data_IF_099134576933
#
_entry.id   IF_099134576933
#
_cell.length_a   1.000
_cell.length_b   1.000
_cell.length_c   1.000
_cell.angle_alpha   90.00
_cell.angle_beta   90.00
_cell.angle_gamma   90.00
#
_symmetry.space_group_name_H-M   'P 1'
#
loop_
_entity.id
_entity.type
_entity.pdbx_description
1 polymer ?
#
# COMPACT_ATOMS: atom_id res chain seq x y z
N UNK A 1 -4.97 -12.75 -3.44
CA UNK A 1 -4.78 -11.18 -4.64
C UNK A 1 -3.99 -10.45 -4.01
N UNK A 2 -2.73 -10.15 -4.19
CA UNK A 2 -1.55 -9.17 -3.66
C UNK A 2 -1.45 -7.93 -3.87
N UNK A 3 -2.44 -7.41 -2.88
CA UNK A 3 -2.71 -6.00 -2.70
C UNK A 3 -3.74 -5.85 -1.59
N UNK A 4 -4.23 -4.65 -1.10
CA UNK A 4 -4.89 -4.45 0.16
C UNK A 4 -4.31 -5.26 1.48
N UNK A 5 -2.70 -5.18 1.78
CA UNK A 5 -2.58 -5.64 2.69
C UNK A 5 -2.08 -4.42 3.70
N UNK A 6 -2.63 -3.10 3.35
CA UNK A 6 -2.56 -2.11 4.62
C UNK A 6 -3.72 -1.59 3.90
N UNK A 7 -4.40 -0.32 5.24
CA UNK A 7 -5.37 0.64 4.67
C UNK A 7 -5.98 1.17 5.41
N UNK A 8 -6.81 1.99 5.62
CA UNK A 8 -7.22 3.33 6.57
C UNK A 8 -8.04 2.10 7.22
N UNK A 9 -8.12 1.29 7.52
CA UNK A 9 -8.53 0.36 8.74
C UNK A 9 -7.63 0.14 9.71
N UNK A 10 -6.42 -0.09 9.54
CA UNK A 10 -5.33 -0.25 10.59
C UNK A 10 -4.92 0.84 11.35
N UNK A 11 -5.35 1.93 11.05
CA UNK A 11 -5.07 3.70 12.42
C UNK A 11 -3.53 3.81 12.67
N UNK A 12 -2.56 3.26 11.40
CA UNK A 12 -0.99 3.76 10.84
C UNK A 12 -0.72 3.51 9.55
N UNK A 13 -0.14 4.49 9.20
CA UNK A 13 0.55 4.28 7.79
C UNK A 13 0.64 2.82 7.27
N UNK A 14 0.91 2.07 6.29
CA UNK A 14 0.98 1.25 5.82
C UNK A 14 1.18 0.88 4.45
N UNK A 15 1.93 0.36 3.32
CA UNK A 15 2.22 0.30 2.03
C UNK A 15 0.69 -0.70 1.36
N UNK A 16 0.03 -0.39 0.15
CA UNK A 16 -1.31 -1.62 0.05
C UNK A 16 -0.71 -2.81 -0.59
N UNK A 17 0.69 -2.86 -1.08
CA UNK A 17 0.94 -4.05 -2.16
C UNK A 17 2.25 -4.23 -1.75
N UNK A 18 3.14 -4.51 -0.67
CA UNK A 18 4.75 -4.52 -0.64
C UNK A 18 5.14 -5.65 -1.50
N UNK A 19 6.23 -5.71 -1.73
CA UNK A 19 6.83 -6.82 -3.32
C UNK A 19 7.43 -7.66 -1.96
N UNK A 20 7.98 -7.47 -0.92
CA UNK A 20 8.71 -8.19 0.27
C UNK A 20 8.48 -7.86 1.61
N UNK A 21 8.84 -8.52 2.91
CA UNK A 21 8.66 -8.60 3.91
C UNK A 21 9.28 -7.12 4.90
N UNK A 22 8.75 -6.03 5.33
CA UNK A 22 9.00 -4.97 5.83
C UNK A 22 9.41 -5.28 7.60
N UNK A 23 10.87 -5.30 7.84
CA UNK A 23 11.05 -5.51 9.19
C UNK A 23 9.78 -4.99 10.46
N UNK A 24 9.47 -3.77 10.24
CA UNK A 24 8.65 -3.07 11.49
C UNK A 24 6.84 -3.26 10.79
N UNK A 25 6.61 -4.26 9.70
CA UNK A 25 5.39 -4.75 9.51
C UNK A 25 4.99 -5.66 10.60
N UNK A 26 3.59 -5.35 11.27
CA UNK A 26 2.98 -6.04 12.07
C UNK A 26 2.78 -7.80 11.54
N UNK A 27 2.65 -8.06 10.40
CA UNK A 27 2.77 -9.22 9.87
C UNK A 27 3.72 -9.37 8.58
N UNK A 28 4.82 -10.13 9.11
CA UNK A 28 5.70 -10.49 8.00
C UNK A 28 5.13 -11.34 6.84
N UNK A 29 3.92 -11.76 6.65
CA UNK A 29 3.20 -12.16 5.71
C UNK A 29 2.38 -11.64 4.64
N UNK A 30 2.61 -10.08 4.99
CA UNK A 30 1.56 -9.18 4.64
C UNK A 30 2.28 -8.59 3.57
N UNK A 31 2.89 -9.70 2.31
CA UNK A 31 3.20 -9.36 0.99
C UNK A 31 3.44 -9.70 -0.31
N UNK A 32 3.26 -9.53 -1.39
CA UNK A 32 3.33 -10.31 -2.57
C UNK A 32 4.28 -11.78 -2.23
N UNK A 33 5.31 -11.88 -2.16
CA UNK A 33 6.09 -12.62 -2.03
C UNK A 33 6.07 -13.52 -1.57
N UNK A 34 5.61 -13.62 -0.39
CA UNK A 34 4.68 -14.52 0.78
C UNK A 34 3.47 -15.24 0.07
N UNK A 35 2.73 -14.15 -0.50
CA UNK A 35 1.41 -14.66 -0.73
C UNK A 35 1.27 -15.35 -1.94
N UNK A 36 2.12 -15.21 -2.90
CA UNK A 36 2.43 -16.39 -4.12
C UNK A 36 2.98 -17.23 -3.77
N UNK A 37 4.16 -17.63 -2.63
CA UNK A 37 4.67 -18.46 -1.97
C UNK A 37 4.23 -19.70 -1.33
N UNK A 38 2.87 -18.83 -0.77
CA UNK A 38 2.14 -19.68 0.15
C UNK A 38 1.28 -20.50 -0.61
N UNK A 39 0.00 -20.09 -1.64
CA UNK A 39 -0.33 -20.70 -2.40
C UNK A 39 0.37 -21.68 -3.48
N UNK A 40 1.81 -21.21 -3.82
CA UNK A 40 2.40 -22.67 -4.37
C UNK A 40 2.39 -23.85 -3.57
N UNK A 41 3.11 -23.53 -2.42
CA UNK A 41 3.15 -24.02 -1.14
C UNK A 41 2.11 -25.31 -1.11
N UNK A 42 1.17 -24.88 -0.62
CA UNK A 42 0.08 -25.25 -0.80
C UNK A 42 -0.85 -26.46 -1.95
N UNK A 43 -0.12 -25.97 -2.87
CA UNK A 43 -0.18 -27.04 -3.87
C UNK A 43 -0.88 -26.45 -5.32
N UNK A 44 -1.02 -25.22 -5.33
CA UNK A 44 -1.18 -24.54 -6.59
C UNK A 44 0.02 -24.53 -7.81
N UNK A 45 -0.67 -24.77 -9.30
CA UNK A 45 0.59 -24.89 -10.20
C UNK A 45 0.45 -23.23 -10.14
N UNK A 46 1.84 -23.20 -9.95
CA UNK A 46 2.28 -21.81 -10.40
C UNK A 46 2.37 -21.50 -11.86
N UNK A 47 1.75 -21.89 -12.79
CA UNK A 47 1.55 -21.39 -14.22
C UNK A 47 -0.22 -21.14 -14.02
N UNK A 48 -0.51 -21.39 -12.93
CA UNK A 48 -1.92 -20.65 -13.15
C UNK A 48 -2.17 -19.54 -12.03
N UNK A 49 -1.03 -19.38 -10.99
CA UNK A 49 -1.34 -18.13 -10.60
C UNK A 49 -1.04 -16.87 -11.02
N UNK A 50 -1.71 -16.07 -10.79
CA UNK A 50 -2.49 -14.66 -11.52
C UNK A 50 -1.76 -13.85 -9.94
N UNK A 51 -0.44 -12.84 -10.38
CA UNK A 51 -0.54 -11.86 -9.24
C UNK A 51 -1.18 -10.79 -9.44
N UNK A 52 -1.85 -10.36 -8.55
CA UNK A 52 -3.09 -8.90 -8.67
C UNK A 52 -1.56 -8.01 -8.99
N UNK A 53 -1.84 -6.48 -9.82
CA UNK A 53 -1.03 -5.72 -9.76
C UNK A 53 -1.75 -4.50 -9.32
N UNK A 54 -2.47 -3.58 -8.27
CA UNK A 54 -3.52 -2.52 -8.06
C UNK A 54 -2.93 -1.55 -9.03
N UNK A 55 -3.53 -0.39 -9.41
CA UNK A 55 -3.93 0.46 -10.13
C UNK A 55 -3.85 1.97 -9.53
N UNK A 56 -3.78 1.50 -7.93
CA UNK A 56 -4.54 2.82 -7.27
C UNK A 56 -3.37 2.38 -6.02
N UNK A 57 -3.66 3.26 -4.82
CA UNK A 57 -3.09 3.55 -3.58
C UNK A 57 -4.10 3.36 -2.41
N UNK A 58 -3.73 3.23 -1.26
CA UNK A 58 -4.63 3.73 -0.12
C UNK A 58 -3.93 4.60 0.37
N UNK A 59 -4.73 5.70 0.86
CA UNK A 59 -4.47 6.93 1.44
C UNK A 59 -5.10 7.22 3.13
N UNK A 60 -4.17 7.55 3.58
CA UNK A 60 -4.15 8.36 5.42
C UNK A 60 -4.23 9.40 5.25
N UNK A 61 -5.18 10.23 6.83
CA UNK A 61 -4.78 11.35 7.45
C UNK A 61 -4.11 11.09 8.87
N UNK A 62 -3.03 11.09 8.62
CA UNK A 62 -2.35 11.83 9.74
C UNK A 62 -2.24 11.84 10.83
N UNK A 63 -2.18 10.99 12.18
CA UNK A 63 -2.44 12.23 13.62
C UNK A 63 -1.62 13.33 13.67
N UNK A 64 -0.38 13.10 13.63
CA UNK A 64 0.34 14.10 13.20
C UNK A 64 1.04 14.58 11.71
N UNK A 65 1.46 15.69 11.63
CA UNK A 65 2.10 16.11 10.15
C UNK A 65 3.50 15.56 10.19
N UNK A 66 4.38 16.07 11.90
CA UNK A 66 5.66 15.41 11.88
C UNK A 66 6.12 14.30 11.98
N UNK A 67 4.97 13.06 11.69
CA UNK A 67 4.78 11.89 11.80
C UNK A 67 4.23 11.64 10.24
N UNK A 68 4.90 11.54 9.14
CA UNK A 68 4.85 10.72 8.06
C UNK A 68 5.55 9.79 6.85
N UNK A 69 6.22 9.15 8.17
CA UNK A 69 6.88 7.74 7.88
C UNK A 69 6.03 6.43 7.83
N UNK A 70 6.30 5.43 7.21
CA UNK A 70 5.77 4.02 7.45
C UNK A 70 5.07 3.85 8.63
N UNK A 71 4.34 3.16 9.54
CA UNK A 71 3.74 3.16 10.78
C UNK A 71 3.26 4.21 11.67
N UNK A 72 2.75 5.28 10.60
CA UNK A 72 3.16 6.39 11.31
C UNK A 72 1.18 6.56 11.83
N UNK A 73 0.91 7.08 13.12
CA UNK A 73 0.08 6.64 13.86
C UNK A 73 -1.34 7.83 12.52
N UNK A 74 -2.64 7.09 12.35
CA UNK A 74 -3.40 7.88 11.53
C UNK A 74 -4.93 7.88 12.15
N UNK A 75 -5.81 8.79 11.92
CA UNK A 75 -7.07 9.12 12.32
C UNK A 75 -8.00 8.47 11.59
N UNK A 76 -7.52 8.05 10.26
CA UNK A 76 -8.80 7.54 9.29
C UNK A 76 -8.22 7.84 7.79
N UNK A 77 -8.94 7.23 7.25
CA UNK A 77 -8.39 7.23 5.68
C UNK A 77 -8.25 8.79 5.08
N UNK A 78 -7.45 9.09 4.17
CA UNK A 78 -7.03 10.21 3.22
C UNK A 78 -8.32 10.66 2.89
N UNK A 79 -8.16 12.11 2.43
CA UNK A 79 -9.07 12.72 1.35
C UNK A 79 -9.47 12.08 0.43
N UNK A 80 -10.69 11.73 0.12
CA UNK A 80 -11.46 11.60 -1.04
C UNK A 80 -10.96 11.94 -2.44
N UNK A 81 -10.41 11.18 -3.46
CA UNK A 81 -10.22 11.69 -4.92
C UNK A 81 -11.33 12.30 -5.57
N UNK A 82 -11.00 13.39 -6.06
CA UNK A 82 -11.84 14.00 -7.29
C UNK A 82 -12.71 13.18 -7.61
N UNK A 83 -12.00 11.47 -8.14
CA UNK A 83 -12.81 11.75 -9.57
C UNK A 83 -13.71 9.95 -9.16
N UNK A 84 -12.62 9.32 -7.91
CA UNK A 84 -12.77 8.02 -7.30
C UNK A 84 -13.37 8.33 -6.07
N UNK A 85 -13.68 9.42 -5.75
CA UNK A 85 -14.60 10.28 -4.25
C UNK A 85 -15.18 9.04 -2.71
N UNK A 86 -13.62 7.83 -2.90
CA UNK A 86 -13.94 7.24 -1.82
C UNK A 86 -12.46 7.57 -0.81
N UNK A 87 -13.16 7.63 0.13
CA UNK A 87 -11.69 7.74 1.14
C UNK A 87 -10.82 6.78 1.64
N UNK A 88 -9.92 6.84 1.69
CA UNK A 88 -8.59 6.32 1.99
C UNK A 88 -8.23 5.68 0.82
N UNK A 89 -9.19 6.05 -0.67
CA UNK A 89 -8.70 5.59 -1.85
C UNK A 89 -8.10 6.40 -2.58
N UNK A 90 -7.10 6.08 -3.69
CA UNK A 90 -6.88 6.97 -4.83
C UNK A 90 -6.78 5.91 -6.11
N UNK A 91 -6.99 6.36 -7.12
CA UNK A 91 -6.89 5.81 -8.17
C UNK A 91 -5.05 6.39 -9.00
N UNK A 92 -4.29 5.27 -9.48
CA UNK A 92 -3.15 5.63 -10.23
C UNK A 92 -3.20 7.20 -10.62
N UNK A 93 -3.48 7.26 -11.60
CA UNK A 93 -4.15 9.01 -12.06
C UNK A 93 -4.15 10.26 -11.08
N UNK A 94 -5.31 9.58 -9.86
CA UNK A 94 -4.93 10.75 -8.63
C UNK A 94 -3.85 11.13 -7.87
N UNK A 95 -2.99 9.97 -8.09
CA UNK A 95 -1.66 9.76 -7.44
C UNK A 95 -0.90 10.55 -8.13
N UNK A 96 -0.92 10.69 -9.47
CA UNK A 96 0.12 10.92 -10.31
C UNK A 96 -0.25 12.50 -10.50
N UNK A 97 -1.88 12.95 -10.88
CA UNK A 97 -1.70 14.18 -10.38
C UNK A 97 -1.05 15.18 -8.82
N UNK A 98 -1.31 14.72 -8.07
CA UNK A 98 -1.12 14.72 -6.97
C UNK A 98 0.23 15.39 -6.66
N UNK A 99 1.78 14.23 -7.58
CA UNK A 99 2.91 14.46 -7.57
C UNK A 99 3.56 15.60 -8.57
N UNK A 100 2.60 15.83 -9.73
CA UNK A 100 2.88 16.91 -10.87
C UNK A 100 2.47 18.17 -10.61
N UNK A 101 1.31 18.26 -9.81
CA UNK A 101 0.47 19.71 -9.70
C UNK A 101 0.37 19.94 -8.40
N UNK A 102 0.48 19.02 -7.22
CA UNK A 102 0.42 19.15 -6.11
C UNK A 102 1.64 19.20 -5.23
N UNK A 103 2.86 18.95 -6.01
CA UNK A 103 3.97 18.71 -5.54
C UNK A 103 4.09 17.67 -4.11
N UNK A 104 2.96 16.94 -4.29
CA UNK A 104 3.90 15.62 -3.21
C UNK A 104 4.80 15.00 -3.46
N UNK A 105 5.74 14.92 -2.17
CA UNK A 105 6.94 14.06 -1.75
C UNK A 105 6.81 12.64 -2.47
N UNK A 106 7.63 12.36 -3.06
CA UNK A 106 8.01 10.93 -3.16
C UNK A 106 8.99 10.30 -2.49
N UNK A 107 8.66 9.55 -1.84
CA UNK A 107 9.57 8.81 -1.33
C UNK A 107 9.75 6.83 -1.78
N UNK A 108 10.98 6.38 -1.35
CA UNK A 108 10.87 5.12 -2.13
C UNK A 108 11.88 4.47 -1.23
N UNK A 109 11.43 3.45 -0.63
CA UNK A 109 12.20 1.69 0.03
C UNK A 109 13.66 2.06 -0.33
N UNK A 110 14.43 2.22 0.53
CA UNK A 110 15.99 2.38 -0.12
C UNK A 110 16.37 0.80 -0.50
N UNK A 111 15.78 -0.60 0.34
CA UNK A 111 15.81 -1.69 -0.21
C UNK A 111 14.79 -2.54 -1.18
N UNK A 112 14.22 -1.49 -1.81
CA UNK A 112 13.02 -2.05 -2.95
C UNK A 112 12.39 -2.86 -2.37
N UNK A 113 11.60 -2.96 -0.89
CA UNK A 113 10.83 -3.87 -0.47
C UNK A 113 9.31 -3.68 -0.73
N UNK A 114 9.56 -1.64 -0.78
CA UNK A 114 8.13 -1.24 -1.06
C UNK A 114 8.04 -0.18 -2.24
N UNK A 115 7.17 0.03 -3.04
CA UNK A 115 7.29 0.68 -4.26
C UNK A 115 8.06 0.69 -5.05
#
# INVERSE_FOLDING_TARGET
MAYDYHGQWDKHTGHLAPMYAHPEDDDVTFNANFTIQYWASQGADRRKLVMGMPMYGQSFSLASKEENELNAPTYGGGEAGEETRARGFLAYYEICERILKKGWEVVKDPDGRIG
#
